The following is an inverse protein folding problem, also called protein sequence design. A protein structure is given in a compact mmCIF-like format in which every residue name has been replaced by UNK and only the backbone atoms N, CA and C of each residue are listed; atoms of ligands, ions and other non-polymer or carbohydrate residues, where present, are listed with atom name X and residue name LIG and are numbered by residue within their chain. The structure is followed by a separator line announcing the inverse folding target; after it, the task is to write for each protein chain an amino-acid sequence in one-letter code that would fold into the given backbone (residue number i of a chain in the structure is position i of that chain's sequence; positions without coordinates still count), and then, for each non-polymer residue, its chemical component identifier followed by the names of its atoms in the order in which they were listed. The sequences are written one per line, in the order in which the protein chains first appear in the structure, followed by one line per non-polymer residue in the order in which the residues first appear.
data_IF_406987044086
#
_entry.id   IF_406987044086
#
_cell.length_a   1.000
_cell.length_b   1.000
_cell.length_c   1.000
_cell.angle_alpha   90.00
_cell.angle_beta   90.00
_cell.angle_gamma   90.00
#
_symmetry.space_group_name_H-M   'P 1'
#
loop_
_entity.id
_entity.type
_entity.pdbx_description
1 polymer ?
#
# COMPACT_ATOMS: atom_id res chain seq x y z
N UNK A 1 10.61 -6.38 17.70
CA UNK A 1 11.69 -7.47 16.57
C UNK A 1 11.27 -7.28 15.29
N UNK A 2 12.37 -6.42 14.63
CA UNK A 2 12.09 -6.41 13.09
C UNK A 2 12.22 -7.76 12.31
N UNK A 3 11.40 -7.60 12.11
CA UNK A 3 11.46 -9.05 11.18
C UNK A 3 11.72 -8.88 10.01
N UNK A 4 13.31 -9.57 9.60
CA UNK A 4 14.57 -9.49 8.58
C UNK A 4 13.59 -9.79 7.37
N UNK A 5 12.56 -10.35 7.56
CA UNK A 5 11.64 -11.26 6.54
C UNK A 5 10.37 -9.80 5.64
N UNK A 6 10.02 -9.21 7.00
CA UNK A 6 9.02 -8.09 5.95
C UNK A 6 10.12 -7.45 4.91
N UNK A 7 8.94 -7.03 3.76
CA UNK A 7 9.60 -6.19 2.76
C UNK A 7 8.12 -5.07 2.45
N UNK A 8 8.38 -3.80 2.20
CA UNK A 8 7.48 -2.62 2.22
C UNK A 8 7.76 -2.16 0.69
N UNK A 9 6.45 -2.50 -0.27
CA UNK A 9 6.66 -2.06 -1.70
C UNK A 9 5.37 -0.56 -1.71
N UNK A 10 5.91 0.53 -2.12
CA UNK A 10 5.53 2.03 -2.24
C UNK A 10 4.89 2.15 -3.86
N UNK A 11 3.96 2.14 -3.73
CA UNK A 11 3.26 1.96 -5.29
C UNK A 11 3.22 3.76 -5.72
N UNK A 12 3.98 4.17 -6.26
CA UNK A 12 4.40 5.71 -6.96
C UNK A 12 4.12 5.79 -8.30
N UNK A 13 3.31 4.98 -9.23
CA UNK A 13 3.65 5.61 -10.57
C UNK A 13 2.30 6.27 -11.22
N UNK A 14 1.56 7.00 -10.03
CA UNK A 14 0.60 7.46 -10.42
C UNK A 14 0.52 9.04 -10.97
N UNK A 15 0.19 9.53 -11.98
CA UNK A 15 0.40 10.65 -12.44
C UNK A 15 -0.33 11.77 -11.33
N UNK A 16 -1.35 11.38 -10.88
CA UNK A 16 -2.36 12.55 -9.83
C UNK A 16 -3.18 13.68 -10.21
N UNK A 17 -3.57 13.37 -11.58
CA UNK A 17 -4.26 14.18 -12.45
C UNK A 17 -5.44 15.11 -11.42
N UNK A 18 -5.72 14.63 -10.16
CA UNK A 18 -7.01 15.16 -9.87
C UNK A 18 -6.49 16.42 -8.72
N UNK A 19 -4.96 16.67 -8.77
CA UNK A 19 -4.37 17.41 -7.95
C UNK A 19 -4.25 18.66 -8.91
N UNK A 20 -4.12 18.75 -10.01
CA UNK A 20 -3.86 20.14 -11.00
C UNK A 20 -4.72 21.08 -10.15
N UNK A 21 -3.78 22.05 -10.65
CA UNK A 21 -2.32 22.51 -10.96
C UNK A 21 -1.37 22.22 -9.90
N UNK A 22 -1.40 21.60 -9.21
CA UNK A 22 -0.19 21.18 -7.94
C UNK A 22 0.48 20.19 -8.62
N UNK A 23 -0.31 19.15 -8.72
CA UNK A 23 0.50 17.97 -9.59
C UNK A 23 0.26 18.23 -11.25
N UNK A 24 1.78 17.67 -11.77
CA UNK A 24 1.59 17.48 -12.99
C UNK A 24 2.13 16.38 -13.67
N UNK A 25 2.14 16.07 -15.14
CA UNK A 25 2.78 14.66 -15.67
C UNK A 25 4.04 13.90 -14.67
N UNK A 26 4.68 15.84 -15.00
CA UNK A 26 6.51 15.91 -15.02
C UNK A 26 6.73 15.74 -13.33
N UNK A 27 5.72 16.48 -12.32
CA UNK A 27 5.84 16.19 -11.36
C UNK A 27 4.83 15.77 -10.25
N UNK A 28 4.59 13.99 -10.05
CA UNK A 28 2.92 14.11 -9.71
C UNK A 28 2.81 14.29 -8.28
N UNK A 29 1.70 14.02 -7.41
CA UNK A 29 1.44 14.52 -6.37
C UNK A 29 2.30 13.89 -4.95
N UNK A 30 2.64 12.45 -5.55
CA UNK A 30 3.69 11.75 -4.10
C UNK A 30 4.82 12.33 -3.99
N UNK A 31 4.99 13.34 -5.29
CA UNK A 31 6.51 14.22 -4.48
C UNK A 31 6.44 15.47 -4.51
N UNK A 32 5.22 15.58 -4.42
CA UNK A 32 4.65 17.13 -2.77
C UNK A 32 4.65 16.86 -2.16
N UNK A 33 5.26 17.82 -1.63
CA UNK A 33 5.17 18.59 0.06
C UNK A 33 3.63 18.85 0.03
N UNK A 34 2.36 18.42 0.15
CA UNK A 34 1.30 18.77 0.58
C UNK A 34 1.16 19.24 1.50
N UNK A 35 1.51 18.44 2.65
CA UNK A 35 1.28 18.80 3.95
C UNK A 35 1.83 19.78 4.76
N UNK A 36 2.84 20.73 3.89
CA UNK A 36 3.78 22.05 4.43
C UNK A 36 4.35 21.22 5.45
N UNK A 37 5.09 20.23 6.00
CA UNK A 37 5.93 19.48 6.74
C UNK A 37 7.23 19.26 6.36
N UNK A 38 7.42 19.86 4.73
CA UNK A 38 8.91 19.58 4.63
C UNK A 38 9.17 18.43 3.87
N UNK A 39 8.47 17.15 4.05
CA UNK A 39 8.37 16.35 3.24
C UNK A 39 7.19 16.03 2.33
N UNK A 40 7.80 15.18 1.34
CA UNK A 40 7.21 14.96 0.32
C UNK A 40 5.50 13.51 0.58
N UNK A 41 4.86 13.64 0.08
CA UNK A 41 3.63 12.08 0.05
C UNK A 41 4.47 10.59 0.64
N UNK A 42 5.54 10.48 -1.10
CA UNK A 42 6.18 9.42 -0.60
C UNK A 42 7.00 9.53 0.41
N UNK A 43 7.51 10.85 1.02
CA UNK A 43 8.57 10.21 2.26
C UNK A 43 8.03 9.82 3.20
N UNK A 44 6.75 10.76 3.79
CA UNK A 44 5.71 10.57 4.46
C UNK A 44 5.47 8.83 4.84
N UNK A 45 5.68 8.42 3.45
CA UNK A 45 5.12 7.15 3.37
C UNK A 45 6.07 6.01 3.89
N UNK A 46 7.03 6.15 3.52
CA UNK A 46 8.21 5.34 3.90
C UNK A 46 8.59 5.75 5.24
N UNK A 47 8.83 6.81 5.72
CA UNK A 47 8.98 7.08 7.46
C UNK A 47 7.76 6.54 8.14
N UNK A 48 6.48 6.56 8.01
CA UNK A 48 5.69 5.58 8.37
C UNK A 48 5.85 4.11 8.39
N UNK A 49 6.27 3.30 7.86
CA UNK A 49 7.15 2.25 7.95
C UNK A 49 8.13 1.72 8.32
N UNK A 50 9.00 2.90 8.56
CA UNK A 50 10.78 2.43 9.05
C UNK A 50 11.20 2.18 10.31
N UNK A 51 9.93 1.77 11.01
CA UNK A 51 10.01 1.05 12.52
C UNK A 51 9.51 -0.80 12.31
N UNK A 52 9.10 -0.98 11.13
CA UNK A 52 8.84 -1.97 10.91
C UNK A 52 9.45 -3.39 9.80
N UNK A 53 10.45 -2.31 9.23
CA UNK A 53 11.93 -3.22 8.43
C UNK A 53 12.78 -2.11 8.04
N UNK A 54 14.17 -2.38 8.12
CA UNK A 54 14.98 -1.73 7.32
C UNK A 54 14.91 -1.27 6.27
N UNK A 55 15.45 0.12 5.68
CA UNK A 55 15.34 0.42 4.70
C UNK A 55 15.65 -0.03 3.46
N UNK A 56 16.60 -1.32 3.53
CA UNK A 56 17.01 -1.90 2.39
C UNK A 56 16.30 -2.64 1.88
N UNK A 57 14.42 -2.86 2.84
CA UNK A 57 13.43 -4.45 2.48
C UNK A 57 12.48 -2.53 1.99
N UNK A 58 12.53 -2.02 1.87
CA UNK A 58 11.50 -0.70 0.74
C UNK A 58 11.74 -1.01 -0.67
N UNK A 59 10.71 -1.22 -1.40
CA UNK A 59 10.36 -1.29 -2.64
C UNK A 59 9.70 0.19 -3.29
N UNK A 60 10.07 0.57 -4.33
CA UNK A 60 9.29 1.60 -4.83
C UNK A 60 9.11 1.19 -6.09
N UNK A 61 7.91 1.01 -6.83
CA UNK A 61 6.92 0.51 -7.98
C UNK A 61 6.80 2.21 -8.26
N UNK A 62 7.18 2.22 -9.79
CA UNK A 62 7.16 3.57 -10.23
C UNK A 62 7.07 3.94 -12.12
N UNK A 63 6.68 4.85 -12.51
CA UNK A 63 7.53 5.05 -13.93
C UNK A 63 8.61 5.01 -14.60
N UNK A 64 9.48 5.01 -15.18
CA UNK A 64 10.95 5.13 -15.71
C UNK A 64 10.86 6.66 -15.47
N UNK A 65 10.50 7.26 -16.16
CA UNK A 65 10.48 8.97 -15.98
C UNK A 65 10.19 9.59 -14.37
N UNK A 66 10.01 8.90 -13.48
CA UNK A 66 10.24 8.91 -11.87
C UNK A 66 10.95 8.64 -11.36
N UNK A 67 11.96 7.57 -11.80
CA UNK A 67 13.12 7.05 -10.73
C UNK A 67 14.31 7.66 -10.67
N UNK A 68 14.77 8.80 -11.35
CA UNK A 68 15.44 10.34 -11.05
C UNK A 68 15.02 10.68 -9.70
N UNK A 69 13.58 11.20 -9.68
CA UNK A 69 13.05 11.30 -8.51
C UNK A 69 12.70 11.43 -7.70
N UNK A 70 12.53 9.57 -7.42
CA UNK A 70 12.44 8.74 -6.40
C UNK A 70 13.86 8.66 -5.82
N UNK A 71 14.94 8.40 -6.61
CA UNK A 71 16.40 8.64 -6.21
C UNK A 71 16.80 9.87 -5.21
N UNK A 72 16.41 10.99 -5.42
CA UNK A 72 16.39 12.42 -5.12
C UNK A 72 15.33 12.16 -3.97
N UNK A 73 14.55 12.30 -3.75
CA UNK A 73 13.71 11.84 -2.33
C UNK A 73 14.04 10.82 -1.60
N UNK A 74 14.43 9.44 -1.59
CA UNK A 74 14.37 8.48 -1.14
C UNK A 74 16.06 8.01 -1.01
N UNK A 75 17.05 8.72 -1.00
CA UNK A 75 18.05 8.11 -1.52
C UNK A 75 18.84 6.96 -0.53
N UNK A 76 17.74 6.56 0.77
CA UNK A 76 18.44 5.57 1.70
C UNK A 76 17.99 4.14 0.60
N UNK A 77 17.33 4.50 -0.26
CA UNK A 77 16.43 3.06 -0.81
C UNK A 77 17.45 2.73 -1.79
N UNK A 78 17.57 1.16 -1.55
CA UNK A 78 18.93 0.98 -2.76
C UNK A 78 18.14 1.01 -4.26
N UNK A 79 19.19 1.53 -5.49
CA UNK A 79 18.40 1.78 -6.52
C UNK A 79 18.10 0.32 -7.01
N UNK A 80 18.77 -1.02 -6.89
CA UNK A 80 18.04 -2.38 -7.35
C UNK A 80 16.31 -2.57 -6.87
N UNK A 81 15.92 -1.34 -5.95
CA UNK A 81 14.65 -2.05 -5.23
C UNK A 81 13.70 -0.56 -5.82
N UNK A 82 14.16 0.27 -6.60
CA UNK A 82 13.43 1.17 -7.40
C UNK A 82 12.87 0.64 -8.54
N UNK A 83 11.38 -0.09 -8.40
CA UNK A 83 11.32 -1.24 -9.76
C UNK A 83 10.88 -0.12 -11.16
N UNK A 84 11.14 0.48 -12.02
CA UNK A 84 10.39 0.66 -13.59
C UNK A 84 9.11 -0.03 -14.20
N UNK A 85 8.11 0.24 -13.64
CA UNK A 85 7.23 -0.28 -14.71
C UNK A 85 7.45 0.03 -16.19
N UNK A 86 7.43 -0.97 -16.80
CA UNK A 86 7.87 -0.66 -18.71
C UNK A 86 6.30 -0.40 -19.31
N UNK A 87 5.18 -0.50 -18.37
CA UNK A 87 3.82 0.29 -18.93
C UNK A 87 2.90 0.32 -17.78
N UNK A 88 2.37 1.26 -17.22
CA UNK A 88 1.23 1.79 -16.62
C UNK A 88 -0.15 0.29 -16.93
N UNK A 89 0.00 -0.44 -16.34
CA UNK A 89 -1.29 -1.57 -15.92
C UNK A 89 -2.22 -1.80 -14.97
N UNK A 90 -2.26 -0.57 -14.20
CA UNK A 90 -3.20 -0.80 -13.33
C UNK A 90 -2.95 -1.44 -11.96
N UNK A 91 -3.18 -1.33 -10.88
CA UNK A 91 -3.16 -2.13 -9.74
C UNK A 91 -2.36 -3.19 -9.39
N UNK A 92 -2.88 -4.17 -10.18
CA UNK A 92 -2.84 -5.43 -9.91
C UNK A 92 -1.67 -6.32 -10.81
N UNK A 93 -1.01 -6.14 -11.93
CA UNK A 93 0.21 -6.33 -12.12
C UNK A 93 1.16 -5.31 -11.75
N UNK A 94 0.94 -4.33 -11.52
CA UNK A 94 2.31 -3.43 -10.23
C UNK A 94 2.45 -4.35 -9.58
N UNK A 95 1.41 -5.13 -8.41
CA UNK A 95 1.74 -5.52 -7.51
C UNK A 95 2.31 -6.69 -7.72
N UNK A 96 1.15 -8.15 -8.77
CA UNK A 96 2.59 -9.09 -9.12
C UNK A 96 3.29 -8.78 -9.81
N UNK A 97 4.37 -7.69 -10.36
CA UNK A 97 5.32 -7.65 -10.59
C UNK A 97 6.43 -7.06 -9.41
N UNK A 98 6.35 -6.71 -8.34
CA UNK A 98 7.27 -6.50 -7.34
C UNK A 98 7.30 -7.40 -6.66
N UNK A 99 5.77 -8.30 -6.63
CA UNK A 99 5.93 -9.41 -5.54
C UNK A 99 7.31 -10.66 -6.18
N UNK A 100 6.97 -10.71 -7.00
CA UNK A 100 7.46 -11.76 -8.24
C UNK A 100 9.22 -11.18 -7.79
N UNK A 101 9.43 -10.02 -8.19
CA UNK A 101 10.51 -9.75 -8.14
C UNK A 101 11.56 -9.64 -7.09
N UNK A 102 10.98 -9.46 -5.55
CA UNK A 102 10.90 -9.77 -4.19
C UNK A 102 10.96 -11.16 -4.27
N UNK A 103 10.10 -12.03 -4.58
CA UNK A 103 9.84 -13.42 -4.30
C UNK A 103 11.54 -14.16 -5.02
N UNK A 104 12.06 -13.82 -6.18
CA UNK A 104 13.16 -14.04 -7.02
C UNK A 104 14.30 -13.94 -6.18
N UNK A 105 14.64 -12.82 -5.02
CA UNK A 105 15.34 -12.93 -3.61
C UNK A 105 15.13 -13.00 -2.30
N UNK A 106 14.25 -13.11 -2.09
CA UNK A 106 13.67 -13.63 -0.97
C UNK A 106 12.24 -13.99 -0.78
N UNK A 107 12.33 -15.85 -0.99
CA UNK A 107 11.36 -16.66 -1.18
C UNK A 107 10.22 -16.36 0.14
N UNK A 108 10.52 -16.30 0.85
CA UNK A 108 9.99 -16.80 2.41
C UNK A 108 9.52 -15.07 2.66
N UNK A 109 9.64 -14.03 1.71
CA UNK A 109 8.95 -12.16 1.88
C UNK A 109 8.02 -12.51 2.47
N UNK A 110 7.60 -11.99 3.36
CA UNK A 110 6.45 -11.37 4.06
C UNK A 110 5.94 -9.66 3.52
N UNK A 111 5.09 -9.73 2.44
CA UNK A 111 5.30 -8.25 1.74
C UNK A 111 3.93 -7.00 1.98
N UNK A 112 4.40 -6.37 2.77
CA UNK A 112 2.96 -4.67 2.03
C UNK A 112 2.85 -3.94 1.34
N UNK A 113 1.73 -3.97 0.84
CA UNK A 113 1.99 -3.30 -0.80
C UNK A 113 1.14 -1.90 -0.07
N UNK A 114 1.59 -0.72 -0.62
CA UNK A 114 0.93 0.23 -0.10
C UNK A 114 1.00 1.61 -0.75
N UNK A 115 -0.06 2.52 -1.28
CA UNK A 115 -0.17 3.82 -1.84
C UNK A 115 0.71 5.07 -1.59
N UNK A 116 1.63 5.65 -2.39
CA UNK A 116 2.62 6.31 -1.78
C UNK A 116 1.76 7.85 -1.09
N UNK A 117 0.44 8.26 -1.83
CA UNK A 117 -0.38 9.00 -1.39
C UNK A 117 -1.83 9.33 -0.37
N UNK A 118 -1.47 7.97 0.53
CA UNK A 118 -2.63 7.68 1.53
C UNK A 118 -2.05 8.26 2.78
N UNK A 119 -2.40 9.34 3.21
CA UNK A 119 -2.55 10.11 4.49
C UNK A 119 -2.96 9.38 5.05
N UNK A 120 -2.13 9.04 7.22
CA UNK A 120 -2.75 8.23 8.00
C UNK A 120 -2.02 9.25 9.10
N UNK A 121 -3.05 9.80 9.74
CA UNK A 121 -3.16 10.33 10.72
C UNK A 121 -2.62 10.04 11.76
N UNK A 122 -3.23 8.79 12.41
CA UNK A 122 -2.82 8.11 13.73
C UNK A 122 -1.53 6.47 13.40
N UNK A 123 -0.01 7.38 12.79
CA UNK A 123 0.46 6.63 12.50
C UNK A 123 0.52 5.32 13.80
N UNK A 124 0.29 5.67 15.18
CA UNK A 124 0.63 4.82 15.68
C UNK A 124 -0.31 3.52 15.80
N UNK A 125 -1.19 3.97 16.15
CA UNK A 125 -2.36 3.19 15.56
C UNK A 125 -2.43 2.36 14.50
N UNK A 126 -1.98 2.87 13.60
CA UNK A 126 -1.60 2.15 12.05
C UNK A 126 -0.34 1.12 12.52
N UNK A 127 0.35 1.61 12.93
CA UNK A 127 1.53 0.31 12.75
C UNK A 127 0.91 -0.69 13.52
N UNK A 128 0.26 -0.55 14.42
CA UNK A 128 -0.43 -1.52 15.71
C UNK A 128 -1.11 -2.52 14.77
N UNK A 129 -1.84 -2.01 13.78
CA UNK A 129 -2.84 -2.98 12.75
C UNK A 129 -1.61 -3.63 11.64
N UNK A 130 -0.98 -2.96 11.20
CA UNK A 130 -0.28 -3.95 10.28
C UNK A 130 0.64 -4.83 11.16
N UNK A 131 1.44 -4.49 11.94
CA UNK A 131 2.26 -5.52 13.36
C UNK A 131 1.39 -6.93 13.04
N UNK A 132 0.33 -6.59 13.59
CA UNK A 132 -1.01 -7.41 13.44
C UNK A 132 -1.14 -8.07 12.15
N UNK A 133 -1.50 -7.73 11.18
CA UNK A 133 -1.55 -8.00 10.08
C UNK A 133 -0.37 -9.43 9.82
N UNK A 134 0.79 -9.00 9.38
CA UNK A 134 2.25 -8.96 9.34
C UNK A 134 2.34 -10.24 10.40
N UNK A 135 1.62 -10.45 11.87
CA UNK A 135 1.91 -11.88 12.04
C UNK A 135 1.04 -12.64 12.04
N UNK A 136 -0.04 -12.43 11.35
CA UNK A 136 -1.40 -13.25 10.93
C UNK A 136 -0.81 -14.19 9.24
N UNK A 137 -0.06 -12.98 8.72
CA UNK A 137 0.52 -13.81 7.14
C UNK A 137 1.56 -14.57 7.52
N UNK A 138 2.51 -14.60 8.46
CA UNK A 138 3.59 -15.19 9.00
C UNK A 138 3.15 -16.59 8.92
N UNK A 139 2.25 -16.55 10.41
CA UNK A 139 1.79 -18.05 10.10
C UNK A 139 0.61 -18.83 9.18
N UNK A 140 0.55 -17.86 8.41
CA UNK A 140 -0.69 -18.42 7.81
C UNK A 140 -0.75 -18.07 6.25
N UNK A 141 -0.60 -19.09 5.12
CA UNK A 141 -0.93 -18.06 3.59
C UNK A 141 -2.12 -18.02 3.31
N UNK A 142 -1.87 -16.36 3.64
CA UNK A 142 -3.67 -15.40 3.44
C UNK A 142 -2.54 -13.97 3.00
N UNK A 143 -3.56 -13.70 2.15
CA UNK A 143 -3.59 -11.88 1.68
C UNK A 143 -4.53 -11.35 2.76
N UNK A 144 -4.15 -10.13 3.42
CA UNK A 144 -4.81 -9.31 4.11
C UNK A 144 -5.01 -8.12 3.95
N UNK A 145 -6.37 -7.61 4.06
CA UNK A 145 -6.82 -6.15 3.21
C UNK A 145 -6.69 -5.54 5.11
N UNK A 146 -6.45 -4.12 4.78
CA UNK A 146 -6.57 -3.68 6.07
C UNK A 146 -8.22 -2.54 5.05
N UNK A 147 -9.11 -2.77 6.11
CA UNK A 147 -10.46 -2.02 5.67
C UNK A 147 -10.60 -0.84 6.70
N UNK A 148 -11.05 0.70 6.40
CA UNK A 148 -11.31 1.64 7.28
C UNK A 148 -12.89 1.88 7.39
N UNK A 149 -13.25 1.90 8.26
CA UNK A 149 -14.88 2.14 8.55
C UNK A 149 -15.04 3.46 7.79
N UNK A 150 -16.07 3.40 6.90
CA UNK A 150 -16.29 4.64 6.47
C UNK A 150 -17.54 5.54 7.30
N UNK A 151 -16.74 7.15 7.10
CA UNK A 151 -17.66 8.10 8.34
C UNK A 151 -18.90 8.50 7.37
N UNK A 152 -18.59 8.48 6.11
CA UNK A 152 -19.78 9.13 5.36
C UNK A 152 -19.89 7.95 4.05
N UNK A 153 -21.28 8.08 3.06
CA UNK A 153 -21.12 7.06 1.94
C UNK A 153 -20.40 8.14 0.99
N UNK A 154 -19.34 6.86 0.44
CA UNK A 154 -18.34 7.86 -0.69
C UNK A 154 -18.55 6.56 -1.75
N UNK A 155 -19.00 7.19 -3.49
CA UNK A 155 -19.72 6.37 -4.45
C UNK A 155 -17.77 6.39 -4.88
N UNK A 156 -16.93 7.05 -4.59
CA UNK A 156 -15.50 6.87 -5.17
C UNK A 156 -14.45 5.83 -4.71
N UNK A 157 -15.13 5.20 -3.89
CA UNK A 157 -13.86 4.11 -3.34
C UNK A 157 -14.78 2.44 -3.34
N UNK A 158 -13.99 1.66 -3.81
CA UNK A 158 -14.81 0.27 -3.22
C UNK A 158 -15.26 -0.40 -2.11
N UNK A 159 -15.66 -1.13 -1.52
CA UNK A 159 -16.05 -1.48 -0.40
C UNK A 159 -15.76 -3.24 0.34
N UNK A 160 -15.71 -3.52 1.35
CA UNK A 160 -15.45 -4.84 1.40
C UNK A 160 -16.55 -5.37 2.34
N UNK A 161 -17.67 -6.43 2.21
CA UNK A 161 -18.09 -7.04 2.94
C UNK A 161 -17.42 -8.32 4.03
N UNK A 162 -17.73 -7.84 5.34
CA UNK A 162 -16.93 -9.16 5.82
C UNK A 162 -18.04 -9.95 6.75
N UNK A 163 -17.93 -11.62 6.81
CA UNK A 163 -19.03 -12.30 7.65
C UNK A 163 -19.25 -11.99 9.19
N UNK A 164 -18.58 -11.04 9.75
CA UNK A 164 -18.70 -10.93 10.73
C UNK A 164 -19.03 -9.07 11.07
N UNK A 165 -19.94 -8.51 12.20
CA UNK A 165 -20.35 -7.84 12.09
C UNK A 165 -19.41 -6.87 13.52
N UNK A 166 -18.78 -7.74 13.84
CA UNK A 166 -17.91 -7.51 15.30
C UNK A 166 -16.49 -7.64 15.03
N UNK A 167 -16.46 -6.18 14.09
CA UNK A 167 -15.12 -5.41 14.20
C UNK A 167 -14.06 -5.16 15.17
N UNK A 168 -13.51 -5.39 16.29
CA UNK A 168 -12.75 -5.07 17.18
C UNK A 168 -11.56 -5.86 16.99
N UNK A 169 -10.96 -4.81 16.30
CA UNK A 169 -9.20 -5.06 16.00
C UNK A 169 -9.06 -6.96 15.96
N UNK A 170 -10.01 -7.40 15.24
CA UNK A 170 -9.53 -8.69 14.78
C UNK A 170 -9.71 -8.85 13.45
N UNK A 171 -8.65 -10.23 12.82
CA UNK A 171 -8.81 -10.24 11.21
C UNK A 171 -10.01 -11.21 10.93
N UNK A 172 -11.04 -10.53 10.55
CA UNK A 172 -11.86 -11.22 9.93
C UNK A 172 -12.43 -11.94 8.25
N UNK A 173 -12.92 -13.03 8.40
CA UNK A 173 -12.87 -13.13 6.49
C UNK A 173 -13.79 -12.39 5.97
N UNK A 174 -12.84 -12.08 4.54
CA UNK A 174 -13.78 -11.71 3.70
C UNK A 174 -15.04 -11.81 2.83
N UNK A 175 -15.95 -11.90 3.05
CA UNK A 175 -17.24 -11.86 2.39
C UNK A 175 -17.33 -11.98 0.64
N UNK A 176 -17.02 -10.43 0.51
CA UNK A 176 -16.77 -10.33 -0.84
C UNK A 176 -17.05 -8.59 -0.88
N UNK A 177 -16.34 -8.34 -2.01
CA UNK A 177 -15.71 -6.65 -2.69
C UNK A 177 -16.47 -6.14 -3.18
N UNK A 178 -17.34 -5.09 -3.27
CA UNK A 178 -18.23 -3.79 -4.18
C UNK A 178 -17.07 -2.70 -4.63
N UNK A 179 -17.12 -2.79 -5.92
CA UNK A 179 -16.07 -1.73 -6.31
C UNK A 179 -17.29 -0.22 -6.43
N UNK A 180 -17.31 0.62 -6.12
CA UNK A 180 -17.78 1.83 -6.22
C UNK A 180 -19.54 1.44 -6.34
N UNK A 181 -20.11 1.26 -4.86
CA UNK A 181 -21.50 0.62 -5.07
C UNK A 181 -22.42 2.37 -4.99
N UNK A 182 -23.39 2.29 -5.84
CA UNK A 182 -24.58 3.24 -5.67
C UNK A 182 -25.07 4.05 -4.01
N UNK A 183 -25.27 4.69 -4.11
CA UNK A 183 -25.78 5.09 -3.06
C UNK A 183 -26.79 4.28 -2.16
N UNK A 184 -27.76 3.72 -2.87
CA UNK A 184 -28.59 3.04 -2.04
C UNK A 184 -27.95 1.56 -1.55
N UNK A 185 -27.32 1.17 -1.98
CA UNK A 185 -26.38 -0.05 -1.52
C UNK A 185 -25.65 0.44 0.07
N UNK A 186 -24.67 1.42 -0.19
CA UNK A 186 -24.26 1.76 0.78
C UNK A 186 -24.28 2.24 2.15
N UNK A 187 -25.68 2.00 2.39
CA UNK A 187 -26.39 2.35 3.86
C UNK A 187 -26.38 0.94 4.40
N UNK A 188 -25.72 -0.28 4.03
CA UNK A 188 -25.47 -1.40 4.46
C UNK A 188 -23.74 -1.80 5.32
N UNK A 189 -23.56 -2.26 6.36
CA UNK A 189 -22.67 -1.98 7.07
C UNK A 189 -21.14 -2.42 6.22
N UNK A 190 -20.70 -1.52 5.94
CA UNK A 190 -19.26 -1.86 4.51
C UNK A 190 -18.12 -1.43 4.97
N UNK A 191 -17.03 -1.91 4.84
CA UNK A 191 -15.65 -1.34 5.67
C UNK A 191 -15.05 -0.42 4.21
N UNK A 192 -14.43 0.15 3.83
CA UNK A 192 -13.89 1.16 3.07
C UNK A 192 -12.55 0.43 2.73
N UNK A 193 -12.20 -0.09 1.64
CA UNK A 193 -11.41 -0.69 1.31
C UNK A 193 -9.10 0.43 1.16
N UNK A 194 -8.57 0.47 2.05
CA UNK A 194 -7.39 1.08 1.54
C UNK A 194 -6.68 -0.42 1.72
N UNK A 195 -6.23 -1.18 0.24
CA UNK A 195 -5.09 -2.28 0.36
C UNK A 195 -3.63 -2.62 0.92
N UNK A 196 -3.83 -3.25 1.90
CA UNK A 196 -2.54 -3.24 2.68
C UNK A 196 -1.99 -4.45 2.80
N UNK A 197 -1.35 -5.70 2.60
CA UNK A 197 -0.53 -6.66 2.53
C UNK A 197 -0.99 -7.67 2.02
N UNK A 198 0.07 -8.66 1.32
CA UNK A 198 -0.05 -9.65 0.57
C UNK A 198 1.11 -9.96 1.08
N UNK A 199 0.62 -11.79 1.51
CA UNK A 199 2.06 -12.58 1.55
C UNK A 199 1.26 -13.34 0.21
N UNK A 200 2.33 -13.04 -0.57
CA UNK A 200 2.44 -14.32 -1.80
C UNK A 200 3.17 -15.27 -1.89
N UNK A 201 2.67 -16.44 -0.97
CA UNK A 201 3.17 -17.77 -1.33
C UNK A 201 2.43 -18.16 -2.55
N UNK A 202 3.30 -17.78 -3.22
CA UNK A 202 3.17 -18.94 -5.11
C UNK A 202 3.63 -20.03 -4.26
N UNK A 203 2.68 -21.13 -4.06
CA UNK A 203 2.95 -22.30 -3.75
C UNK A 203 2.98 -23.43 -5.46
N UNK A 204 3.85 -23.73 -5.45
CA UNK A 204 3.86 -24.82 -6.55
C UNK A 204 3.59 -24.80 -8.37
N UNK A 205 4.95 -24.46 -8.79
CA UNK A 205 5.13 -25.25 -10.21
C UNK A 205 6.39 -25.94 -9.88
#
# INVERSE_FOLDING_TARGET
MQTNNTHIVIMAGGIGSRFWPMSTPDYPKQFIDVMGVGKSLIQLAVERFSSLCPLSNFWVLTSEQYVGIVQQQLPEIPLDNILAEPEARNTAPCIAYACWKIKCRFPNANIVVTPSDALVIDVIGFRKVIAQALSFTQERKAIVTIGVKPSRPETGYGYIKTFSSSIKNEVVKVEAFKEKPNRKVQKITWLTVIIFGMRVSLCGM
#
